data_IF_442533580999
#
_entry.id   IF_442533580999
#
_cell.length_a   1.000
_cell.length_b   1.000
_cell.length_c   1.000
_cell.angle_alpha   90.00
_cell.angle_beta   90.00
_cell.angle_gamma   90.00
#
_symmetry.space_group_name_H-M   'P 1'
#
loop_
_entity.id
_entity.type
_entity.pdbx_description
1 polymer ?
#
# COMPACT_ATOMS: atom_id res chain seq x y z
N UNK A 1 -9.30 21.29 -66.08
CA UNK A 1 -8.15 20.35 -65.88
C UNK A 1 -9.04 19.82 -64.34
N UNK A 2 -9.68 19.25 -63.85
CA UNK A 2 -10.67 18.93 -62.67
C UNK A 2 -9.38 18.30 -61.39
N UNK A 3 -9.52 18.93 -60.49
CA UNK A 3 -8.76 18.77 -59.35
C UNK A 3 -9.06 17.10 -58.69
N UNK A 4 -8.40 16.14 -58.39
CA UNK A 4 -8.32 15.05 -57.75
C UNK A 4 -8.75 15.36 -56.28
N UNK A 5 -9.47 15.62 -55.31
CA UNK A 5 -9.52 16.11 -53.89
C UNK A 5 -9.14 14.42 -53.09
N UNK A 6 -7.83 14.07 -53.10
CA UNK A 6 -7.58 12.91 -51.78
C UNK A 6 -8.65 12.62 -50.49
N UNK A 7 -9.49 11.63 -50.61
CA UNK A 7 -10.44 11.47 -49.63
C UNK A 7 -9.62 10.89 -48.48
N UNK A 8 -10.08 11.77 -46.84
CA UNK A 8 -9.24 11.24 -45.35
C UNK A 8 -9.87 9.78 -45.10
N UNK A 9 -9.18 8.83 -44.95
CA UNK A 9 -9.53 7.36 -44.41
C UNK A 9 -9.70 7.61 -42.91
N UNK A 10 -10.77 7.69 -42.10
CA UNK A 10 -11.35 7.88 -40.68
C UNK A 10 -11.59 6.24 -40.39
N UNK A 11 -10.18 5.85 -39.40
CA UNK A 11 -10.95 4.84 -39.13
C UNK A 11 -11.51 5.13 -37.14
N UNK A 12 -12.79 5.70 -37.56
CA UNK A 12 -14.00 5.96 -36.33
C UNK A 12 -15.51 5.03 -36.47
N UNK A 13 -15.32 4.12 -37.87
CA UNK A 13 -16.51 4.21 -38.13
C UNK A 13 -16.87 2.08 -37.52
N UNK A 14 -15.63 2.15 -36.84
CA UNK A 14 -16.06 0.49 -36.88
C UNK A 14 -15.89 0.08 -35.45
N UNK A 15 -16.62 1.01 -34.43
CA UNK A 15 -17.05 0.41 -32.99
C UNK A 15 -18.28 0.24 -32.56
N UNK A 16 -19.31 0.56 -33.01
CA UNK A 16 -20.62 0.89 -32.91
C UNK A 16 -21.77 -0.13 -33.10
N UNK A 17 -21.24 -1.51 -33.39
CA UNK A 17 -22.11 -2.38 -33.76
C UNK A 17 -22.13 -3.53 -32.86
N UNK A 18 -21.33 -3.80 -31.62
CA UNK A 18 -21.77 -5.16 -30.50
C UNK A 18 -21.84 -4.90 -29.25
N UNK A 19 -22.60 -3.68 -28.84
CA UNK A 19 -23.30 -3.63 -27.94
C UNK A 19 -24.55 -3.49 -27.56
N UNK A 20 -25.65 -4.80 -28.97
CA UNK A 20 -27.01 -4.81 -28.48
C UNK A 20 -27.16 -6.50 -28.42
N UNK A 21 -27.02 -7.08 -27.39
CA UNK A 21 -28.21 -8.10 -26.49
C UNK A 21 -27.11 -8.95 -25.38
N UNK A 22 -27.77 -8.48 -24.13
CA UNK A 22 -27.28 -8.62 -23.13
C UNK A 22 -28.74 -8.11 -21.99
N UNK A 23 -29.77 -8.49 -22.16
CA UNK A 23 -30.37 -7.90 -21.15
C UNK A 23 -31.38 -9.19 -20.27
N UNK A 24 -30.77 -9.43 -19.79
CA UNK A 24 -31.09 -10.53 -18.95
C UNK A 24 -31.76 -9.72 -17.38
N UNK A 25 -32.74 -10.29 -17.25
CA UNK A 25 -33.84 -9.70 -16.28
C UNK A 25 -33.36 -9.80 -15.11
N UNK A 26 -34.00 -8.84 -13.98
CA UNK A 26 -33.50 -8.45 -12.69
C UNK A 26 -34.77 -9.45 -11.86
N UNK A 27 -34.00 -9.96 -11.10
CA UNK A 27 -34.91 -10.73 -9.96
C UNK A 27 -34.84 -10.26 -8.58
N UNK A 28 -35.90 -9.40 -8.59
CA UNK A 28 -36.04 -8.07 -7.25
C UNK A 28 -36.41 -10.11 -6.26
N UNK A 29 -36.08 -9.90 -5.66
CA UNK A 29 -36.31 -10.61 -4.37
C UNK A 29 -37.35 -9.46 -2.63
N UNK A 30 -38.12 -10.66 -3.04
CA UNK A 30 -39.24 -9.20 -1.86
C UNK A 30 -38.49 -9.53 -0.22
N UNK A 31 -38.91 -8.38 0.13
CA UNK A 31 -38.56 -8.00 1.63
C UNK A 31 -39.71 -8.28 1.71
N UNK A 32 -40.72 -9.17 2.83
CA UNK A 32 -41.58 -8.72 3.76
C UNK A 32 -41.82 -10.40 4.48
N UNK A 33 -42.14 -10.41 5.47
CA UNK A 33 -42.79 -11.64 6.63
C UNK A 33 -41.85 -12.70 6.45
N UNK A 34 -41.38 -13.22 7.88
CA UNK A 34 -42.14 -13.17 8.83
C UNK A 34 -41.75 -13.19 10.45
N UNK A 35 -41.83 -12.51 11.09
CA UNK A 35 -42.12 -12.63 12.23
C UNK A 35 -43.23 -13.08 13.09
N UNK A 36 -42.88 -14.56 13.01
CA UNK A 36 -43.07 -15.30 13.92
C UNK A 36 -42.66 -16.99 14.23
N UNK A 37 -41.56 -16.93 15.18
CA UNK A 37 -41.46 -17.73 15.73
C UNK A 37 -41.15 -17.42 17.24
N UNK A 38 -42.42 -17.33 17.63
CA UNK A 38 -42.89 -16.82 19.26
C UNK A 38 -42.44 -18.21 20.29
N UNK A 39 -41.55 -18.02 21.35
CA UNK A 39 -42.02 -19.28 22.24
C UNK A 39 -42.35 -20.46 22.37
N UNK A 40 -40.85 -20.76 22.82
CA UNK A 40 -40.99 -22.39 23.74
C UNK A 40 -39.59 -22.07 24.84
N UNK A 41 -40.89 -21.47 25.94
CA UNK A 41 -39.93 -22.28 27.04
C UNK A 41 -39.12 -21.14 27.79
N UNK A 42 -39.12 -20.05 28.32
CA UNK A 42 -38.93 -19.56 29.63
C UNK A 42 -39.92 -19.67 30.84
N UNK A 43 -39.36 -20.76 31.62
CA UNK A 43 -39.43 -20.79 32.96
C UNK A 43 -38.75 -21.71 33.70
N UNK A 44 -37.35 -20.93 34.64
CA UNK A 44 -37.26 -21.02 35.58
C UNK A 44 -35.66 -21.21 36.27
N UNK A 45 -34.97 -20.30 37.40
CA UNK A 45 -34.16 -19.74 37.46
C UNK A 45 -34.22 -17.91 38.04
N UNK A 46 -35.12 -17.31 38.18
CA UNK A 46 -34.82 -16.15 38.94
C UNK A 46 -33.75 -16.42 40.44
N UNK A 47 -32.67 -16.06 40.22
CA UNK A 47 -32.44 -15.76 41.99
C UNK A 47 -30.52 -15.30 41.55
N UNK A 48 -29.75 -14.57 41.88
CA UNK A 48 -28.92 -14.15 42.36
C UNK A 48 -27.95 -12.88 41.80
N UNK A 49 -28.17 -12.16 42.73
CA UNK A 49 -26.71 -11.04 42.46
C UNK A 49 -27.15 -9.97 41.21
N UNK A 50 -27.70 -8.88 42.10
CA UNK A 50 -27.04 -7.86 41.48
C UNK A 50 -25.20 -7.57 41.71
N UNK A 51 -24.49 -7.30 40.96
CA UNK A 51 -22.97 -6.71 41.23
C UNK A 51 -22.97 -5.98 39.64
N UNK A 52 -22.66 -4.73 40.17
CA UNK A 52 -22.34 -4.07 39.18
C UNK A 52 -21.36 -4.06 38.38
N UNK A 53 -21.62 -3.77 37.26
CA UNK A 53 -20.00 -3.54 36.56
C UNK A 53 -20.42 -3.23 35.56
N UNK A 54 -20.23 -2.16 34.97
CA UNK A 54 -19.60 -0.69 33.67
C UNK A 54 -18.69 -1.79 32.62
N UNK A 55 -19.07 -2.74 32.71
CA UNK A 55 -17.25 -3.10 30.96
C UNK A 55 -17.41 -2.31 30.01
N UNK A 56 -16.51 -1.28 30.68
CA UNK A 56 -15.96 -0.68 29.39
C UNK A 56 -15.60 -0.96 28.05
N UNK A 57 -15.97 -0.94 27.30
CA UNK A 57 -15.52 -1.71 25.96
C UNK A 57 -14.41 -0.39 25.63
N UNK A 58 -13.19 -0.63 26.18
CA UNK A 58 -12.22 -0.08 25.85
C UNK A 58 -12.30 -0.65 24.26
N UNK A 59 -12.55 -0.26 23.49
CA UNK A 59 -12.45 -0.24 21.99
C UNK A 59 -10.60 0.36 22.24
N UNK A 60 -10.11 -0.49 21.74
CA UNK A 60 -8.27 -0.52 21.67
C UNK A 60 -8.45 -0.27 19.81
N UNK A 61 -8.72 1.07 19.75
CA UNK A 61 -8.26 1.15 18.50
C UNK A 61 -6.76 0.96 18.00
N UNK A 62 -6.83 -0.27 17.82
CA UNK A 62 -5.31 -0.76 17.34
C UNK A 62 -4.87 0.20 15.94
N UNK A 63 -4.47 1.56 16.28
CA UNK A 63 -3.68 2.76 15.15
C UNK A 63 -3.05 1.50 14.41
N UNK A 64 -3.09 1.12 13.24
CA UNK A 64 -1.87 0.74 12.60
C UNK A 64 -0.98 2.06 12.21
N UNK A 65 -0.32 1.69 13.43
CA UNK A 65 1.67 2.05 12.64
C UNK A 65 2.04 1.67 11.71
N UNK A 66 2.14 2.11 11.12
CA UNK A 66 2.42 1.61 9.97
C UNK A 66 3.47 0.86 10.04
N UNK A 67 3.62 -0.23 8.76
CA UNK A 67 4.96 -1.38 9.23
C UNK A 67 6.20 -0.82 10.03
N UNK A 68 6.21 -1.14 10.89
CA UNK A 68 7.36 -0.83 11.38
C UNK A 68 9.04 -1.84 11.45
N UNK A 69 9.99 -1.30 10.86
CA UNK A 69 11.57 -1.79 11.25
C UNK A 69 10.99 -3.70 11.51
N UNK A 70 10.44 -3.80 12.62
CA UNK A 70 9.98 -5.35 12.65
C UNK A 70 9.45 -6.17 11.66
N UNK A 71 8.90 -5.57 10.87
CA UNK A 71 7.97 -6.27 9.71
C UNK A 71 8.31 -6.47 8.68
N UNK A 72 9.90 -5.51 8.44
CA UNK A 72 10.72 -5.90 7.58
C UNK A 72 10.87 -7.51 7.65
N UNK A 73 11.41 -8.32 5.87
CA UNK A 73 12.07 -9.57 5.72
C UNK A 73 13.32 -8.95 6.68
N UNK A 74 14.00 -10.68 7.34
CA UNK A 74 15.18 -10.52 7.93
C UNK A 74 16.22 -10.33 6.84
N UNK A 75 16.47 -10.53 6.03
CA UNK A 75 17.98 -10.24 5.03
C UNK A 75 17.68 -8.68 5.09
N UNK A 76 16.80 -7.64 5.01
CA UNK A 76 16.10 -6.00 4.56
C UNK A 76 16.73 -5.82 6.03
N UNK A 77 16.27 -6.33 7.21
CA UNK A 77 16.16 -6.02 9.19
C UNK A 77 18.24 -5.91 8.87
N UNK A 78 18.61 -6.83 8.22
CA UNK A 78 20.16 -7.15 8.59
C UNK A 78 20.69 -6.07 7.75
N UNK A 79 20.32 -5.90 5.89
CA UNK A 79 20.99 -5.30 5.09
C UNK A 79 20.97 -3.70 5.64
N UNK A 80 19.56 -2.77 6.66
CA UNK A 80 19.19 -2.05 7.13
C UNK A 80 20.51 -1.45 8.06
N UNK A 81 21.04 -2.55 8.97
CA UNK A 81 21.79 -2.38 10.09
C UNK A 81 22.83 -1.94 9.42
N UNK A 82 23.63 -2.78 8.80
CA UNK A 82 25.08 -2.66 8.32
C UNK A 82 25.41 -1.51 7.58
N UNK A 83 24.36 -1.36 6.80
CA UNK A 83 24.52 -0.03 5.97
C UNK A 83 24.14 1.32 6.75
N UNK A 84 23.12 1.33 7.52
CA UNK A 84 22.84 2.41 8.72
C UNK A 84 23.42 2.37 10.08
N UNK A 85 24.75 2.18 9.96
CA UNK A 85 25.65 1.56 11.31
C UNK A 85 26.10 2.91 11.95
N UNK A 86 26.45 3.68 10.62
CA UNK A 86 27.26 5.18 11.09
C UNK A 86 25.35 6.01 11.19
N UNK A 87 24.73 6.16 12.24
CA UNK A 87 23.30 7.04 12.03
C UNK A 87 23.55 8.44 11.26
N UNK A 88 25.25 9.15 11.65
CA UNK A 88 25.04 10.56 10.97
C UNK A 88 24.86 10.88 9.72
N UNK A 89 25.30 9.59 8.73
CA UNK A 89 25.38 9.45 7.17
C UNK A 89 24.55 8.43 7.09
N UNK A 90 23.21 8.26 6.78
CA UNK A 90 22.64 7.27 6.48
C UNK A 90 22.59 7.07 5.04
N UNK A 91 23.29 6.09 5.01
CA UNK A 91 23.03 5.44 3.33
C UNK A 91 21.83 5.02 2.97
N UNK A 92 20.56 4.82 3.52
CA UNK A 92 19.56 4.18 3.06
C UNK A 92 18.42 5.24 4.17
N UNK A 93 17.66 5.48 3.33
CA UNK A 93 16.61 6.53 4.01
C UNK A 93 15.16 6.34 4.54
N UNK A 94 14.84 5.42 2.96
CA UNK A 94 13.53 4.75 3.46
C UNK A 94 13.31 3.16 2.90
N UNK A 95 11.89 2.52 2.81
CA UNK A 95 12.27 1.31 2.06
C UNK A 95 10.79 1.62 1.87
N UNK A 96 10.08 0.91 0.43
CA UNK A 96 8.71 0.94 0.21
C UNK A 96 9.17 -0.57 -0.46
N UNK A 97 7.32 -0.88 -0.03
CA UNK A 97 7.75 -2.55 -0.93
C UNK A 97 5.76 -1.93 -1.71
N UNK A 98 5.84 -2.62 -2.93
CA UNK A 98 4.92 -2.46 -3.91
C UNK A 98 4.99 -3.77 -5.12
N UNK A 99 4.36 -3.64 -5.68
CA UNK A 99 4.23 -4.78 -6.72
C UNK A 99 4.83 -4.63 -8.36
N UNK A 100 5.42 -5.73 -8.43
CA UNK A 100 6.20 -5.12 -9.92
C UNK A 100 6.51 -6.65 -10.68
N UNK A 101 6.00 -6.79 -11.56
CA UNK A 101 5.86 -8.00 -12.75
C UNK A 101 5.47 -9.20 -11.91
N UNK A 102 4.25 -9.21 -11.26
CA UNK A 102 3.45 -10.52 -10.71
C UNK A 102 4.18 -10.48 -9.15
N UNK A 103 5.29 -9.97 -8.92
CA UNK A 103 5.90 -10.47 -7.42
C UNK A 103 5.95 -8.98 -6.26
N UNK A 104 5.99 -9.33 -5.28
CA UNK A 104 6.03 -7.79 -4.44
C UNK A 104 7.55 -7.62 -4.04
N UNK A 105 8.03 -6.01 -4.68
CA UNK A 105 9.32 -5.49 -4.56
C UNK A 105 9.65 -5.13 -2.88
N UNK A 106 10.83 -4.77 -2.87
CA UNK A 106 11.52 -4.06 -1.65
C UNK A 106 12.19 -2.33 -2.16
N UNK A 107 12.18 -1.55 -2.78
CA UNK A 107 12.91 0.04 -3.13
C UNK A 107 13.53 0.18 -2.05
N UNK A 108 14.66 0.20 -2.23
CA UNK A 108 15.73 0.54 -1.07
C UNK A 108 15.97 2.38 -1.53
N UNK A 109 15.73 3.39 -0.87
CA UNK A 109 15.68 4.31 -1.43
C UNK A 109 17.18 4.97 -0.61
N UNK A 110 18.19 5.01 -1.56
CA UNK A 110 19.46 5.88 -0.78
C UNK A 110 19.27 7.44 -0.31
N UNK A 111 19.96 7.48 0.78
CA UNK A 111 20.58 8.82 1.20
C UNK A 111 21.35 9.94 0.35
N UNK A 112 21.80 9.70 -0.65
CA UNK A 112 22.39 10.38 -1.72
C UNK A 112 21.66 10.38 -3.34
N UNK A 113 21.89 11.50 -3.84
CA UNK A 113 21.69 11.28 -5.24
C UNK A 113 21.92 11.01 -6.30
N UNK A 114 23.27 11.15 -5.88
CA UNK A 114 24.22 9.76 -6.64
C UNK A 114 24.17 8.89 -6.62
N UNK A 115 23.56 7.85 -5.67
CA UNK A 115 23.32 6.23 -5.24
C UNK A 115 22.16 6.18 -5.91
N UNK A 116 21.98 4.84 -6.12
CA UNK A 116 21.08 4.28 -7.10
C UNK A 116 19.88 3.33 -5.98
N UNK A 117 18.60 3.91 -6.50
CA UNK A 117 17.26 3.30 -5.46
C UNK A 117 16.81 2.37 -5.93
N UNK A 118 17.72 1.17 -5.47
CA UNK A 118 17.76 -0.20 -5.49
C UNK A 118 16.31 -0.65 -5.42
N UNK A 119 16.06 -2.15 -6.33
CA UNK A 119 14.29 -3.10 -6.04
C UNK A 119 15.33 -4.27 -5.93
N UNK A 120 14.62 -4.82 -4.64
CA UNK A 120 15.29 -6.19 -4.52
C UNK A 120 13.72 -7.13 -4.37
N UNK A 121 13.80 -8.29 -4.88
CA UNK A 121 12.76 -9.24 -4.47
C UNK A 121 12.64 -9.62 -2.97
N UNK A 122 11.56 -10.23 -2.83
CA UNK A 122 11.15 -11.36 -1.56
C UNK A 122 12.27 -12.13 -0.84
N UNK A 123 13.06 -12.39 -1.53
CA UNK A 123 14.24 -13.27 -1.35
C UNK A 123 15.51 -12.46 -0.76
N UNK A 124 15.75 -11.23 -1.13
CA UNK A 124 16.36 -9.95 -1.65
C UNK A 124 17.40 -10.16 -2.46
N UNK A 125 17.12 -10.78 -3.73
CA UNK A 125 17.85 -10.73 -4.87
C UNK A 125 17.66 -9.43 -5.95
N UNK A 126 18.67 -8.87 -5.69
CA UNK A 126 19.08 -7.43 -6.82
C UNK A 126 18.05 -7.95 -7.70
N UNK A 127 17.26 -6.84 -8.14
CA UNK A 127 16.54 -6.88 -9.55
C UNK A 127 17.17 -5.75 -10.46
N UNK A 128 17.04 -4.23 -9.62
CA UNK A 128 17.31 -3.53 -10.91
C UNK A 128 17.46 -1.83 -10.48
N UNK A 129 18.10 -0.75 -10.59
CA UNK A 129 17.72 0.77 -10.21
C UNK A 129 16.96 1.35 -11.06
N UNK A 130 15.48 1.87 -10.39
CA UNK A 130 14.36 2.62 -11.83
C UNK A 130 15.34 3.77 -11.68
N UNK A 131 15.33 3.99 -10.00
CA UNK A 131 16.08 5.92 -10.48
C UNK A 131 17.43 5.96 -9.62
N UNK A 132 17.86 7.04 -9.59
CA UNK A 132 18.79 7.77 -8.60
C UNK A 132 19.97 7.44 -9.69
N UNK A 133 21.70 7.21 -9.26
CA UNK A 133 22.82 7.77 -9.59
C UNK A 133 22.94 8.60 -10.54
N UNK A 134 24.35 9.25 -10.23
CA UNK A 134 24.39 10.54 -10.60
C UNK A 134 23.49 11.21 -12.52
N UNK A 135 22.91 10.50 -12.86
CA UNK A 135 22.04 11.17 -14.10
C UNK A 135 20.24 11.31 -13.09
N UNK A 136 20.51 10.27 -12.25
CA UNK A 136 18.74 10.02 -11.63
C UNK A 136 17.92 8.74 -12.84
N UNK A 137 18.65 8.57 -12.87
CA UNK A 137 17.62 7.61 -14.68
C UNK A 137 18.01 6.18 -13.84
N UNK A 138 18.62 5.82 -12.90
CA UNK A 138 18.79 4.33 -13.01
C UNK A 138 19.62 3.74 -13.73
N UNK A 139 19.69 2.48 -13.26
CA UNK A 139 20.62 1.45 -14.10
C UNK A 139 20.65 0.83 -15.28
N UNK A 140 18.96 1.26 -15.58
CA UNK A 140 18.59 1.13 -16.94
C UNK A 140 18.11 -0.18 -17.42
N UNK A 141 17.78 -1.27 -16.09
CA UNK A 141 17.87 -2.19 -16.30
C UNK A 141 16.49 -2.93 -16.58
N UNK A 142 15.59 -1.76 -15.54
CA UNK A 142 14.10 -1.94 -15.40
C UNK A 142 13.69 -0.94 -16.24
N UNK A 143 13.52 -0.86 -17.62
CA UNK A 143 12.77 0.66 -18.06
C UNK A 143 11.48 1.21 -17.98
N UNK A 144 10.11 0.18 -17.64
CA UNK A 144 9.13 0.12 -17.23
C UNK A 144 9.01 0.65 -15.15
N UNK A 145 9.88 0.22 -14.86
CA UNK A 145 9.60 -0.53 -13.37
C UNK A 145 9.40 1.38 -12.87
N UNK A 146 9.86 2.58 -13.03
CA UNK A 146 9.04 3.61 -12.73
C UNK A 146 7.52 3.81 -13.08
N UNK A 147 6.72 3.51 -14.01
CA UNK A 147 5.66 3.82 -14.50
C UNK A 147 4.84 2.38 -13.98
N UNK A 148 5.63 1.73 -13.74
CA UNK A 148 4.83 0.64 -12.88
C UNK A 148 4.78 0.76 -11.57
N UNK A 149 5.70 1.92 -10.81
CA UNK A 149 5.59 2.26 -9.52
C UNK A 149 4.23 2.97 -9.25
N UNK A 150 4.42 4.15 -10.49
CA UNK A 150 3.18 4.86 -10.49
C UNK A 150 1.78 4.62 -10.88
N UNK A 151 1.91 3.48 -11.88
CA UNK A 151 0.67 2.50 -11.67
C UNK A 151 0.23 1.88 -10.53
N UNK A 152 1.03 1.26 -9.80
CA UNK A 152 0.82 0.64 -8.03
C UNK A 152 -0.13 2.01 -7.02
N UNK A 153 -0.25 2.71 -7.34
CA UNK A 153 -0.75 4.13 -6.85
C UNK A 153 -0.19 3.44 -5.14
N UNK A 154 -2.07 3.45 -4.62
CA UNK A 154 -1.91 3.30 -3.50
C UNK A 154 -1.44 1.51 -2.65
N UNK A 155 -1.29 0.80 -3.68
CA UNK A 155 -0.41 -0.42 -3.29
C UNK A 155 1.20 0.07 -3.29
N UNK A 156 1.54 0.93 -3.24
CA UNK A 156 3.30 1.60 -3.08
C UNK A 156 2.92 1.68 -1.17
N UNK A 157 3.53 1.19 -0.40
CA UNK A 157 3.60 1.34 0.81
C UNK A 157 4.95 1.34 1.16
N UNK A 158 4.80 1.79 2.33
CA UNK A 158 6.25 2.65 3.12
C UNK A 158 6.80 1.89 4.91
N UNK A 159 7.29 0.67 4.56
CA UNK A 159 7.84 0.04 5.10
C UNK A 159 8.44 0.52 6.28
N UNK A 160 9.66 1.21 5.89
CA UNK A 160 10.41 1.91 6.94
C UNK A 160 11.15 3.42 6.37
N UNK A 161 11.53 3.85 7.52
CA UNK A 161 12.10 5.26 6.95
C UNK A 161 13.35 5.87 8.11
N UNK A 162 14.73 6.14 7.99
CA UNK A 162 15.18 6.98 9.20
C UNK A 162 14.31 7.84 9.05
N UNK A 163 14.44 7.94 10.63
CA UNK A 163 13.82 9.08 11.12
C UNK A 163 15.22 10.00 11.03
N UNK A 164 15.05 11.62 10.28
CA UNK A 164 16.25 12.11 10.75
C UNK A 164 16.00 12.48 12.28
N UNK A 165 17.07 12.37 12.87
CA UNK A 165 17.11 13.23 14.46
C UNK A 165 16.93 14.24 14.38
N UNK A 166 15.44 13.98 15.54
CA UNK A 166 14.48 15.39 16.13
C UNK A 166 15.57 16.67 16.15
N UNK A 167 15.06 17.79 15.36
CA UNK A 167 16.14 19.02 15.47
C UNK A 167 15.75 19.24 16.87
N UNK A 168 16.82 19.81 17.73
CA UNK A 168 17.46 20.60 18.94
C UNK A 168 15.87 20.98 19.47
N UNK A 169 15.06 21.69 18.48
CA UNK A 169 14.11 22.29 18.87
C UNK A 169 12.62 21.52 19.04
N UNK A 170 13.26 20.32 18.45
CA UNK A 170 11.45 19.76 18.53
C UNK A 170 11.93 18.69 19.82
N UNK A 171 12.83 18.38 20.35
CA UNK A 171 13.16 17.82 21.68
C UNK A 171 13.06 18.89 22.88
N UNK A 172 12.91 20.04 22.97
CA UNK A 172 12.28 20.80 23.69
C UNK A 172 10.98 21.10 24.14
N UNK A 173 9.81 20.24 22.94
CA UNK A 173 8.60 19.88 23.44
C UNK A 173 8.17 18.70 23.85
N UNK A 174 8.93 17.69 24.00
CA UNK A 174 8.49 16.71 24.54
C UNK A 174 8.42 16.72 26.27
N UNK A 175 7.29 16.26 26.43
CA UNK A 175 6.97 16.70 28.04
C UNK A 175 7.81 15.31 28.76
N UNK A 176 8.77 15.89 29.85
CA UNK A 176 9.17 15.24 30.02
C UNK A 176 8.84 14.19 31.12
N UNK A 177 8.64 12.74 30.46
CA UNK A 177 7.90 11.32 31.00
C UNK A 177 8.72 11.38 32.35
N UNK A 178 8.31 11.74 34.11
CA UNK A 178 8.17 11.06 35.21
C UNK A 178 9.16 9.49 35.65
#
# INVERSE_FOLDING_TARGET
MQGSTSQLDDPVAAAQNLRARHRGTAGVLPVRSLRARLRRLALLGAAFGLVSGAGAMLAACAYPGGPGFAELPPWLQAHLARVNADARHPSVIAVWEWPYQGRTVYEIQAGCCDRFNELYDAQGTYLCAPTGGYTGRGDGKCPDAVAARAAAGEQVRKLWYHEAPAHPADRASAPDLP
#
